data_IF_549671419801
#
_entry.id   IF_549671419801
#
_cell.length_a   1.000
_cell.length_b   1.000
_cell.length_c   1.000
_cell.angle_alpha   90.00
_cell.angle_beta   90.00
_cell.angle_gamma   90.00
#
_symmetry.space_group_name_H-M   'P 1'
#
loop_
_entity.id
_entity.type
_entity.pdbx_description
1 polymer ?
#
# COMPACT_ATOMS: atom_id res chain seq x y z
N UNK A 1 -0.96 7.91 -11.78
CA UNK A 1 -3.07 7.69 -11.43
C UNK A 1 -3.11 6.35 -10.10
N UNK A 2 -4.26 6.80 -9.86
CA UNK A 2 -4.65 5.83 -8.41
C UNK A 2 -6.20 5.15 -8.39
N UNK A 3 -6.00 3.54 -7.96
CA UNK A 3 -6.85 3.02 -7.79
C UNK A 3 -8.20 3.22 -6.42
N UNK A 4 -9.30 3.56 -7.18
CA UNK A 4 -10.59 4.09 -5.38
C UNK A 4 -11.12 3.17 -5.03
N UNK A 5 -10.90 2.75 -4.15
CA UNK A 5 -11.56 1.53 -3.16
C UNK A 5 -12.23 2.34 -2.11
N UNK A 6 -13.55 1.75 -1.74
CA UNK A 6 -14.15 2.02 -0.31
C UNK A 6 -14.03 3.54 -0.85
N UNK A 7 -14.20 4.42 -2.00
CA UNK A 7 -13.71 5.73 -2.13
C UNK A 7 -12.33 6.35 -2.01
N UNK A 8 -11.75 5.61 -1.21
CA UNK A 8 -10.30 5.75 -1.27
C UNK A 8 -9.05 5.33 -2.31
N UNK A 9 -7.98 6.42 -2.46
CA UNK A 9 -7.12 6.32 -3.18
C UNK A 9 -6.02 4.87 -2.69
N UNK A 10 -5.45 4.07 -4.13
CA UNK A 10 -4.54 3.61 -3.79
C UNK A 10 -3.23 3.65 -5.05
N UNK A 11 -2.08 3.46 -4.34
CA UNK A 11 -1.05 3.55 -5.62
C UNK A 11 -1.07 2.76 -6.58
N UNK A 12 -1.76 2.68 -7.95
CA UNK A 12 -1.23 1.87 -9.08
C UNK A 12 -0.94 2.01 -9.74
N UNK A 13 -0.13 3.56 -10.13
CA UNK A 13 1.45 3.29 -10.67
C UNK A 13 2.43 4.64 -10.20
N UNK A 14 3.33 4.38 -10.48
CA UNK A 14 4.78 5.59 -9.92
C UNK A 14 5.56 5.46 -11.24
N UNK A 15 5.92 6.24 -11.71
CA UNK A 15 6.77 6.82 -12.82
C UNK A 15 6.70 6.01 -13.89
N UNK A 16 5.76 6.08 -14.11
CA UNK A 16 5.33 4.72 -15.32
C UNK A 16 4.53 3.78 -15.24
N UNK A 17 5.49 3.26 -14.31
CA UNK A 17 4.86 1.95 -14.02
C UNK A 17 3.61 1.27 -13.11
N UNK A 18 3.25 0.56 -14.13
CA UNK A 18 1.69 0.05 -13.47
C UNK A 18 1.90 -0.79 -12.98
N UNK A 19 0.85 -1.13 -11.95
CA UNK A 19 0.79 -2.82 -11.57
C UNK A 19 -0.09 -3.57 -12.56
N UNK A 20 0.23 -4.55 -12.17
CA UNK A 20 -0.09 -5.85 -13.50
C UNK A 20 -0.66 -7.05 -12.86
N UNK A 21 -2.09 -6.69 -12.58
CA UNK A 21 -2.75 -7.93 -12.05
C UNK A 21 -2.76 -9.03 -12.52
N UNK A 22 -2.30 -9.42 -14.04
CA UNK A 22 -2.26 -10.79 -14.82
C UNK A 22 -0.88 -11.28 -14.23
N UNK A 23 0.25 -10.74 -13.55
CA UNK A 23 1.28 -11.07 -13.53
C UNK A 23 1.40 -10.79 -11.79
N UNK A 24 0.44 -10.73 -11.24
CA UNK A 24 0.28 -10.26 -9.50
C UNK A 24 1.38 -9.18 -9.09
N UNK A 25 1.50 -8.81 -9.75
CA UNK A 25 2.77 -7.48 -9.21
C UNK A 25 2.31 -5.97 -8.92
N UNK A 26 2.58 -5.76 -7.99
CA UNK A 26 1.59 -4.60 -7.53
C UNK A 26 2.46 -3.26 -6.76
N UNK A 27 2.36 -2.30 -6.93
CA UNK A 27 2.96 -1.03 -5.56
C UNK A 27 2.50 -1.76 -4.11
N UNK A 28 3.57 -1.46 -3.45
CA UNK A 28 2.73 -1.62 -1.81
C UNK A 28 3.95 -0.76 -1.10
N UNK A 29 2.84 -0.11 -0.23
CA UNK A 29 3.53 1.33 0.61
C UNK A 29 3.91 0.42 2.29
N UNK A 30 5.31 0.85 2.28
CA UNK A 30 5.96 0.90 3.72
C UNK A 30 6.72 1.86 4.35
N UNK A 31 6.17 1.74 5.47
CA UNK A 31 6.85 2.82 6.54
C UNK A 31 7.92 2.21 7.72
N UNK A 32 9.17 3.07 7.40
CA UNK A 32 10.26 2.47 8.08
C UNK A 32 10.50 4.38 8.95
N UNK A 33 11.26 3.72 10.21
CA UNK A 33 11.86 5.00 10.96
C UNK A 33 13.06 5.40 10.42
N UNK A 34 13.11 6.69 10.10
CA UNK A 34 14.96 6.69 9.56
C UNK A 34 15.98 6.45 10.62
N UNK A 35 16.74 5.90 9.79
CA UNK A 35 18.28 5.64 10.64
C UNK A 35 18.15 4.26 11.70
N UNK A 36 16.89 3.51 11.68
CA UNK A 36 16.30 2.34 12.55
C UNK A 36 17.04 1.39 11.81
N UNK A 37 17.38 0.35 12.34
CA UNK A 37 17.51 -0.89 11.75
C UNK A 37 16.22 -2.05 11.70
N UNK A 38 14.66 -1.75 12.22
CA UNK A 38 13.92 -2.49 12.19
C UNK A 38 13.07 -2.44 10.73
N UNK A 39 12.32 -3.57 10.66
CA UNK A 39 12.02 -3.65 9.11
C UNK A 39 10.82 -2.82 8.99
N UNK A 40 10.77 -2.18 7.47
CA UNK A 40 9.65 -1.53 6.99
C UNK A 40 8.24 -2.45 7.37
N UNK A 41 7.58 -1.52 7.89
CA UNK A 41 5.98 -1.71 8.26
C UNK A 41 5.11 -1.85 7.06
N UNK A 42 4.25 -2.87 6.84
CA UNK A 42 3.41 -2.67 5.46
C UNK A 42 2.13 -1.68 5.74
N UNK A 43 1.84 -0.94 4.83
CA UNK A 43 0.66 0.18 5.16
C UNK A 43 -0.82 -0.72 4.88
N UNK A 44 -1.42 -1.33 5.83
CA UNK A 44 -2.68 -1.77 5.31
C UNK A 44 -3.78 -1.03 4.91
N UNK A 45 -3.82 0.64 5.21
CA UNK A 45 -4.86 1.65 4.92
C UNK A 45 -4.59 1.84 3.70
N UNK A 46 -5.34 2.92 3.06
CA UNK A 46 -5.17 3.84 2.04
C UNK A 46 -4.44 5.16 2.51
N UNK A 47 -3.57 5.14 1.31
CA UNK A 47 -2.19 6.24 1.87
C UNK A 47 -2.68 7.83 1.80
N UNK A 48 -3.95 8.01 1.94
CA UNK A 48 -4.61 9.59 2.72
C UNK A 48 -4.72 9.56 3.89
N UNK A 49 -5.01 8.46 4.58
CA UNK A 49 -5.29 8.51 6.18
C UNK A 49 -4.07 8.15 6.48
N UNK A 50 -3.03 7.88 6.07
CA UNK A 50 -1.77 7.64 6.48
C UNK A 50 -1.09 9.05 7.41
N UNK A 51 -1.27 9.00 8.70
CA UNK A 51 -0.23 9.83 9.66
C UNK A 51 1.27 9.67 9.51
N UNK A 52 1.65 10.89 8.84
CA UNK A 52 3.50 10.43 9.14
C UNK A 52 3.62 11.29 10.09
N UNK A 53 4.86 10.76 10.79
CA UNK A 53 5.46 11.27 11.60
C UNK A 53 7.01 12.08 11.20
N UNK A 54 7.95 13.03 12.00
CA UNK A 54 9.41 13.53 11.46
C UNK A 54 9.94 11.99 11.64
N UNK A 55 10.75 12.25 10.48
CA UNK A 55 11.81 11.23 10.16
C UNK A 55 11.51 9.97 10.00
N UNK A 56 10.36 9.85 9.66
CA UNK A 56 9.26 8.73 8.61
C UNK A 56 9.95 8.46 7.45
N UNK A 57 10.21 7.52 6.38
CA UNK A 57 10.71 6.49 5.57
C UNK A 57 9.64 6.14 4.58
N UNK A 58 9.39 6.53 3.41
CA UNK A 58 8.55 5.99 2.86
C UNK A 58 8.70 4.98 2.04
N UNK A 59 8.35 3.92 1.93
CA UNK A 59 9.42 2.59 0.76
C UNK A 59 8.26 2.69 -0.30
N UNK A 60 7.94 2.69 -1.64
CA UNK A 60 6.89 2.16 -3.00
C UNK A 60 8.20 0.65 -3.01
N UNK A 61 7.72 -0.31 -2.91
CA UNK A 61 7.98 -1.44 -3.37
C UNK A 61 7.19 -1.86 -4.34
N UNK A 62 7.84 -2.35 -5.89
CA UNK A 62 7.18 -3.16 -6.92
C UNK A 62 7.51 -4.46 -6.61
N UNK A 63 6.86 -5.68 -6.36
CA UNK A 63 6.59 -6.78 -6.14
C UNK A 63 5.15 -7.81 -6.50
N UNK A 64 5.66 -8.79 -6.27
CA UNK A 64 4.56 -9.95 -6.53
C UNK A 64 3.56 -10.07 -4.99
N UNK A 65 2.27 -10.27 -5.05
CA UNK A 65 1.79 -10.58 -3.78
C UNK A 65 0.18 -10.37 -4.04
N UNK A 66 -0.55 -10.48 -2.88
CA UNK A 66 -2.25 -10.51 -2.87
C UNK A 66 -2.32 -8.92 -3.47
N UNK A 67 -3.26 -8.41 -4.12
CA UNK A 67 -3.46 -6.99 -4.41
C UNK A 67 -4.06 -6.34 -3.18
N UNK A 68 -3.53 -5.59 -2.32
CA UNK A 68 -3.71 -5.15 -0.89
C UNK A 68 -5.36 -5.04 -0.90
N UNK A 69 -6.18 -5.24 -1.83
CA UNK A 69 -7.72 -4.34 -1.58
C UNK A 69 -8.24 -5.68 -1.19
N UNK A 70 -7.95 -7.11 -1.73
CA UNK A 70 -8.63 -8.33 -1.66
C UNK A 70 -8.52 -8.33 0.17
N UNK A 71 -8.02 -8.57 0.91
CA UNK A 71 -7.55 -8.56 2.47
C UNK A 71 -8.81 -7.62 2.97
N UNK A 72 -8.73 -6.42 3.05
CA UNK A 72 -9.86 -5.29 3.22
C UNK A 72 -10.97 -5.67 3.15
N UNK A 73 -11.02 -5.82 1.16
CA UNK A 73 -12.52 -6.40 0.82
C UNK A 73 -13.05 -7.68 1.90
N UNK A 74 -12.20 -8.35 2.23
CA UNK A 74 -12.85 -9.79 2.95
C UNK A 74 -12.68 -9.05 4.79
N UNK A 75 -12.08 -8.12 5.00
CA UNK A 75 -12.36 -7.80 6.76
C UNK A 75 -13.54 -6.77 6.35
N UNK A 76 -13.95 -6.45 5.45
CA UNK A 76 -15.19 -5.54 6.14
C UNK A 76 -16.44 -6.65 5.57
N UNK A 77 -16.55 -7.78 4.66
CA UNK A 77 -17.40 -8.54 4.67
C UNK A 77 -17.39 -9.61 6.26
N UNK A 78 -16.40 -9.13 7.10
CA UNK A 78 -17.05 -9.43 8.15
C UNK A 78 -16.97 -9.03 9.38
N UNK A 79 -17.19 -7.76 9.15
CA UNK A 79 -18.11 -7.15 9.99
C UNK A 79 -18.94 -7.17 10.20
N UNK A 80 -20.22 -7.60 11.16
CA UNK A 80 -21.59 -7.30 11.07
C UNK A 80 -21.96 -6.02 10.65
#
# INVERSE_FOLDING_TARGET
>A
EYNVVDRKPYVAALNGKEDDPEMGMFWFVYLKPLNSDEEPKFVEESPVDVKLVPNQEIILWYKRGPWNVHSQVQKNAKSP
#
